data_IF_296617057846
#
_entry.id   IF_296617057846
#
_cell.length_a   1.000
_cell.length_b   1.000
_cell.length_c   1.000
_cell.angle_alpha   90.00
_cell.angle_beta   90.00
_cell.angle_gamma   90.00
#
_symmetry.space_group_name_H-M   'P 1'
#
loop_
_entity.id
_entity.type
_entity.pdbx_description
1 polymer ?
#
# COMPACT_ATOMS: atom_id res chain seq x y z
N UNK A 1 9.42 -13.32 -11.63
CA UNK A 1 10.10 -12.55 -10.45
C UNK A 1 9.79 -13.39 -9.37
N UNK A 2 11.70 -13.75 -9.08
CA UNK A 2 11.47 -14.42 -7.93
C UNK A 2 10.57 -13.93 -6.30
N UNK A 3 10.54 -15.09 -5.23
CA UNK A 3 9.61 -14.34 -4.15
C UNK A 3 10.32 -12.89 -3.50
N UNK A 4 12.02 -13.49 -3.83
CA UNK A 4 12.80 -12.76 -2.75
C UNK A 4 13.19 -11.25 -3.82
N UNK A 5 12.86 -10.99 -5.31
CA UNK A 5 13.46 -10.15 -5.96
C UNK A 5 11.99 -9.42 -5.94
N UNK A 6 10.78 -9.56 -5.98
CA UNK A 6 9.60 -9.04 -5.52
C UNK A 6 9.61 -8.71 -3.93
N UNK A 7 9.78 -9.48 -3.00
CA UNK A 7 10.13 -8.58 -1.69
C UNK A 7 11.03 -7.48 -1.63
N UNK A 8 11.97 -7.68 -1.89
CA UNK A 8 12.69 -6.29 -2.42
C UNK A 8 12.15 -5.16 -3.32
N UNK A 9 11.60 -5.31 -4.84
CA UNK A 9 11.07 -4.39 -5.34
C UNK A 9 9.89 -3.00 -4.46
N UNK A 10 9.23 -4.76 -3.27
CA UNK A 10 7.60 -3.73 -3.08
C UNK A 10 8.50 -3.11 -1.52
N UNK A 11 9.88 -3.11 -1.54
CA UNK A 11 9.95 -2.74 -0.12
C UNK A 11 9.48 -1.00 0.13
N UNK A 12 8.74 -0.27 1.28
CA UNK A 12 9.24 -0.74 2.62
C UNK A 12 8.35 -1.87 3.25
N UNK A 13 7.11 -2.30 1.84
CA UNK A 13 6.19 -3.01 2.14
C UNK A 13 6.56 -4.63 2.18
N UNK A 14 6.06 -5.10 2.78
CA UNK A 14 6.26 -6.86 2.93
C UNK A 14 5.26 -7.36 2.80
N UNK A 15 5.46 -9.02 1.98
CA UNK A 15 4.14 -10.05 1.41
C UNK A 15 4.30 -10.79 2.31
N UNK A 16 2.96 -11.23 3.09
CA UNK A 16 2.76 -12.49 3.68
C UNK A 16 1.65 -13.33 3.35
N UNK A 17 2.00 -14.60 3.03
CA UNK A 17 0.99 -15.61 2.09
C UNK A 17 1.08 -16.53 3.75
N UNK A 18 -0.86 -16.48 3.44
CA UNK A 18 -0.88 -16.86 4.67
C UNK A 18 -2.40 -18.14 4.43
N UNK A 19 -2.45 -19.60 4.37
CA UNK A 19 -2.99 -20.38 3.45
C UNK A 19 -3.18 -20.06 2.44
N UNK A 20 -4.61 -19.68 1.71
CA UNK A 20 -4.91 -19.45 0.18
C UNK A 20 -4.83 -17.75 0.36
N UNK A 21 -4.54 -17.57 0.65
CA UNK A 21 -4.94 -15.64 1.23
C UNK A 21 -3.28 -15.01 1.28
N UNK A 22 -3.15 -13.99 0.57
CA UNK A 22 -1.72 -12.87 0.41
C UNK A 22 -2.31 -11.69 0.92
N UNK A 23 -1.36 -11.17 1.94
CA UNK A 23 -1.45 -9.89 2.85
C UNK A 23 0.25 -9.25 2.05
N UNK A 24 -0.35 -8.11 2.05
CA UNK A 24 0.60 -6.73 1.74
C UNK A 24 0.89 -5.71 2.99
N UNK A 25 1.67 -6.06 4.07
CA UNK A 25 1.65 -4.65 4.97
C UNK A 25 2.51 -3.44 4.81
N UNK A 26 2.26 -2.86 6.01
CA UNK A 26 3.69 -1.64 6.03
C UNK A 26 3.34 -1.24 7.48
N UNK A 27 4.60 -1.27 7.99
CA UNK A 27 3.99 -0.42 8.96
C UNK A 27 4.49 1.04 8.68
N UNK A 28 3.74 1.41 9.56
CA UNK A 28 3.08 3.18 9.63
C UNK A 28 3.97 3.59 10.11
N UNK A 29 4.58 3.26 11.35
CA UNK A 29 5.00 4.21 12.11
C UNK A 29 7.13 3.86 12.08
N UNK A 30 7.39 3.54 11.21
CA UNK A 30 8.85 3.26 10.89
C UNK A 30 9.16 3.65 9.26
N UNK A 31 7.97 3.88 8.91
CA UNK A 31 8.13 5.00 7.28
C UNK A 31 6.79 5.80 6.74
N UNK A 32 7.28 6.74 7.16
CA UNK A 32 6.66 8.37 6.65
C UNK A 32 6.86 8.37 5.15
N UNK A 33 6.35 7.71 4.86
CA UNK A 33 6.34 8.47 2.72
C UNK A 33 6.43 10.18 2.89
N UNK A 34 7.55 10.77 2.13
CA UNK A 34 7.13 12.27 2.00
C UNK A 34 6.62 12.84 2.01
N UNK A 35 5.41 12.55 1.09
CA UNK A 35 4.16 12.88 0.52
C UNK A 35 3.71 13.31 2.10
N UNK A 36 3.28 12.76 2.80
CA UNK A 36 2.59 12.97 4.28
C UNK A 36 3.41 14.48 4.45
N UNK A 37 4.38 14.75 4.33
CA UNK A 37 5.46 15.89 4.84
C UNK A 37 4.51 16.69 4.12
N UNK A 38 4.91 16.70 2.89
CA UNK A 38 3.97 17.57 1.83
C UNK A 38 2.54 17.99 2.31
N UNK A 39 1.68 16.85 2.18
CA UNK A 39 0.05 16.90 2.70
C UNK A 39 0.36 17.72 4.20
N UNK A 40 0.92 17.52 5.43
CA UNK A 40 1.40 18.48 6.56
C UNK A 40 1.08 19.72 5.98
N UNK A 41 2.41 20.17 5.22
CA UNK A 41 2.74 21.31 4.40
C UNK A 41 1.79 22.49 4.17
N UNK A 42 0.98 21.57 2.93
CA UNK A 42 -0.33 22.15 2.31
C UNK A 42 -1.06 21.64 3.27
N UNK A 43 -1.34 21.85 4.83
CA UNK A 43 -2.31 21.90 5.81
C UNK A 43 -3.52 20.62 5.50
N UNK A 44 -2.85 19.50 5.38
CA UNK A 44 -4.15 18.89 5.60
C UNK A 44 -4.10 18.34 6.94
N UNK A 45 -5.37 18.54 7.74
CA UNK A 45 -5.55 18.27 9.01
C UNK A 45 -5.83 16.92 8.69
N UNK A 46 -5.29 15.73 9.66
CA UNK A 46 -5.57 14.68 10.21
C UNK A 46 -4.47 13.33 9.61
N UNK A 47 -3.70 13.49 8.74
CA UNK A 47 -2.55 12.86 7.90
C UNK A 47 -1.91 13.11 8.75
N UNK A 48 -1.37 11.33 9.29
CA UNK A 48 -0.75 11.45 10.26
C UNK A 48 0.76 10.17 9.70
N UNK A 49 0.42 9.72 8.57
CA UNK A 49 1.13 8.67 7.58
C UNK A 49 0.71 6.69 8.41
N UNK A 50 -0.17 7.14 8.71
CA UNK A 50 -0.80 5.79 9.68
C UNK A 50 -1.56 4.71 8.64
N UNK A 51 -1.50 3.70 9.05
CA UNK A 51 -1.93 2.50 8.28
C UNK A 51 -3.81 3.12 7.68
N UNK A 52 -4.25 4.24 8.34
CA UNK A 52 -5.66 4.62 7.54
C UNK A 52 -5.22 5.64 6.66
N UNK A 53 -4.11 6.11 6.35
CA UNK A 53 -3.61 7.22 5.72
C UNK A 53 -3.01 6.62 4.52
N UNK A 54 -2.63 5.33 4.45
CA UNK A 54 -2.08 4.71 3.64
C UNK A 54 -3.32 3.82 3.38
N UNK A 55 -4.02 3.34 3.64
CA UNK A 55 -5.42 2.73 3.12
C UNK A 55 -6.28 3.79 2.15
N UNK A 56 -6.33 5.14 3.13
CA UNK A 56 -7.21 6.13 1.63
C UNK A 56 -6.66 6.44 0.74
N UNK A 57 -5.09 6.45 0.53
CA UNK A 57 -4.32 6.49 -0.57
C UNK A 57 -4.45 5.51 -1.41
N UNK A 58 -4.63 3.93 -0.72
CA UNK A 58 -4.90 2.71 -1.57
C UNK A 58 -6.47 2.64 -2.34
N UNK A 59 -7.28 3.10 -1.87
CA UNK A 59 -8.60 3.32 -2.41
C UNK A 59 -8.39 4.19 -3.45
N UNK A 60 -7.84 5.65 -2.91
CA UNK A 60 -7.47 6.99 -4.60
C UNK A 60 -7.42 6.24 -5.80
N UNK A 61 -5.86 5.58 -5.09
CA UNK A 61 -5.40 4.31 -6.21
C UNK A 61 -6.42 3.43 -7.17
N UNK A 62 -6.81 2.82 -6.71
CA UNK A 62 -7.84 1.79 -6.96
C UNK A 62 -9.12 2.07 -7.49
N UNK A 63 -9.46 3.41 -7.08
CA UNK A 63 -10.62 4.01 -7.80
C UNK A 63 -11.29 4.23 -9.38
N UNK A 64 -9.44 4.16 -9.53
CA UNK A 64 -9.06 4.53 -11.11
C UNK A 64 -8.95 2.78 -12.19
N UNK A 65 -9.02 1.47 -10.96
CA UNK A 65 -8.81 0.51 -11.35
C UNK A 65 -9.86 -0.78 -11.03
N UNK A 66 -11.07 -0.63 -11.21
CA UNK A 66 -12.19 -1.69 -11.25
C UNK A 66 -11.76 -2.61 -10.84
N UNK A 67 -11.32 -3.71 -12.13
CA UNK A 67 -11.03 -4.83 -11.99
C UNK A 67 -10.30 -5.31 -10.71
N UNK A 68 -8.88 -4.11 -9.96
CA UNK A 68 -8.01 -4.67 -9.10
C UNK A 68 -9.00 -4.28 -7.65
N UNK A 69 -9.85 -3.21 -7.90
CA UNK A 69 -10.37 -2.81 -6.50
C UNK A 69 -11.89 -3.93 -6.28
N UNK A 70 -12.15 -4.56 -6.73
CA UNK A 70 -12.82 -5.98 -6.81
C UNK A 70 -12.56 -7.06 -5.57
N UNK A 71 -10.79 -7.18 -6.29
CA UNK A 71 -10.24 -8.48 -5.45
C UNK A 71 -9.38 -8.06 -4.26
N UNK A 72 -9.33 -6.58 -3.67
CA UNK A 72 -8.26 -6.00 -2.74
C UNK A 72 -9.40 -5.83 -1.75
N UNK A 73 -9.23 -6.49 -0.33
CA UNK A 73 -9.84 -6.12 1.08
C UNK A 73 -8.71 -5.05 1.48
N UNK A 74 -9.41 -4.68 2.46
CA UNK A 74 -8.18 -3.78 3.22
C UNK A 74 -8.36 -4.10 5.23
N UNK A 75 -7.50 -3.83 5.61
CA UNK A 75 -7.72 -3.96 6.80
C UNK A 75 -6.26 -3.69 7.69
N UNK A 76 -6.29 -2.13 7.80
CA UNK A 76 -5.78 -1.46 8.79
C UNK A 76 -5.84 -0.91 10.01
N UNK A 77 -4.62 -0.71 10.81
CA UNK A 77 -4.85 -0.43 12.11
C UNK A 77 -3.75 0.73 11.96
N UNK A 78 -3.96 1.71 13.22
CA UNK A 78 -3.08 3.05 13.41
C UNK A 78 -1.67 2.73 12.76
N UNK A 79 -0.98 1.76 13.67
CA UNK A 79 0.52 1.37 13.13
C UNK A 79 0.37 0.33 11.87
N UNK A 80 -0.34 -0.31 11.31
CA UNK A 80 0.14 -0.56 10.22
C UNK A 80 -0.96 -1.05 9.07
N UNK A 81 -0.65 -0.53 8.19
CA UNK A 81 -1.13 -1.02 6.62
C UNK A 81 -1.60 -2.63 6.63
N UNK A 82 -2.70 -2.64 6.02
CA UNK A 82 -2.50 -4.27 5.46
C UNK A 82 -3.50 -4.11 4.48
N UNK A 83 -3.73 -4.74 3.61
CA UNK A 83 -4.45 -5.18 2.28
C UNK A 83 -4.27 -6.60 2.07
N UNK A 84 -5.20 -7.18 1.47
CA UNK A 84 -5.19 -8.71 1.16
C UNK A 84 -6.33 -9.08 0.24
N UNK A 85 -5.62 -10.38 -0.61
CA UNK A 85 -6.72 -10.60 -1.39
C UNK A 85 -6.31 -12.23 -1.69
N UNK A 86 -7.28 -13.31 -1.96
CA UNK A 86 -7.14 -14.67 -2.80
C UNK A 86 -6.58 -14.71 -3.45
N UNK A 87 -6.38 -13.76 -4.40
CA UNK A 87 -5.43 -13.16 -5.84
C UNK A 87 -4.39 -13.16 -5.69
N UNK A 88 -3.55 -13.97 -5.72
CA UNK A 88 -1.96 -13.65 -5.85
C UNK A 88 -1.66 -12.06 -6.54
N UNK A 89 -1.98 -12.75 -8.25
CA UNK A 89 -1.62 -11.71 -9.29
C UNK A 89 -2.12 -10.23 -9.11
N UNK A 90 -3.40 -10.44 -8.57
CA UNK A 90 -4.37 -9.17 -8.55
C UNK A 90 -3.66 -8.47 -7.26
N UNK A 91 -3.28 -8.87 -5.86
CA UNK A 91 -2.32 -8.28 -5.19
C UNK A 91 -1.18 -8.03 -5.38
N UNK A 92 -0.44 -8.40 -6.30
CA UNK A 92 1.12 -8.23 -6.63
C UNK A 92 1.16 -7.06 -7.61
N UNK A 93 -0.01 -7.08 -8.60
CA UNK A 93 0.02 -5.94 -10.06
C UNK A 93 -0.53 -4.77 -8.78
N UNK A 94 -1.34 -4.64 -7.69
CA UNK A 94 -1.65 -3.83 -7.13
C UNK A 94 -0.40 -3.13 -6.30
N UNK A 95 0.17 -4.07 -5.54
CA UNK A 95 1.39 -3.32 -5.02
C UNK A 95 2.41 -2.61 -5.61
N UNK A 96 2.69 -3.55 -6.56
CA UNK A 96 3.81 -2.90 -7.71
C UNK A 96 3.49 -1.33 -8.20
N UNK A 97 2.15 -1.35 -8.65
CA UNK A 97 1.60 -0.27 -9.17
C UNK A 97 1.61 1.18 -7.97
N UNK A 98 0.82 0.61 -6.91
CA UNK A 98 1.23 1.49 -5.94
C UNK A 98 1.99 1.58 -5.36
N UNK A 99 3.44 1.50 -5.24
CA UNK A 99 4.69 1.92 -5.52
C UNK A 99 5.32 2.66 -6.12
N UNK A 100 4.97 2.49 -7.55
CA UNK A 100 5.54 2.86 -8.35
C UNK A 100 4.42 4.57 -8.80
N UNK A 101 3.34 4.80 -8.15
CA UNK A 101 2.51 5.62 -8.65
C UNK A 101 3.59 7.22 -7.21
N UNK A 102 4.02 6.36 -6.39
CA UNK A 102 4.13 7.55 -4.90
C UNK A 102 6.00 7.36 -5.10
N UNK A 103 6.83 6.76 -6.17
CA UNK A 103 7.70 7.26 -6.81
C UNK A 103 7.60 8.57 -7.88
N UNK A 104 6.82 7.84 -8.38
CA UNK A 104 6.44 8.81 -9.73
C UNK A 104 5.93 10.06 -9.30
N UNK A 105 5.19 9.93 -8.28
CA UNK A 105 4.29 11.56 -7.79
C UNK A 105 5.75 12.37 -7.20
N UNK A 106 6.94 12.03 -6.24
CA UNK A 106 8.22 12.46 -6.20
C UNK A 106 8.78 13.11 -6.91
N UNK A 107 8.86 13.44 -8.60
CA UNK A 107 9.92 14.21 -9.15
C UNK A 107 8.82 15.19 -9.68
#
# INVERSE_FOLDING_TARGET
MDIKDFEAAIKPFFWVKYEDTFSVCLDAGEYKAAIFDTWEEEGIEGVEGNGYDWESLAIGFLAERPALAGEISFDPEAGMFCAYSSNEAALREFILGFKDAFEIKLR
#
